data_IF_106013036074
#
_entry.id   IF_106013036074
#
_cell.length_a   1.000
_cell.length_b   1.000
_cell.length_c   1.000
_cell.angle_alpha   90.00
_cell.angle_beta   90.00
_cell.angle_gamma   90.00
#
_symmetry.space_group_name_H-M   'P 1'
#
loop_
_entity.id
_entity.type
_entity.pdbx_description
1 polymer ?
#
# COMPACT_ATOMS: atom_id res chain seq x y z
N UNK A 1 -17.31 -23.54 2.79
CA UNK A 1 -18.08 -22.52 2.18
C UNK A 1 -18.40 -22.27 1.27
N UNK A 2 -19.79 -22.61 0.55
CA UNK A 2 -20.37 -22.24 -0.76
C UNK A 2 -20.40 -21.24 -1.21
N UNK A 3 -20.00 -20.31 -1.99
CA UNK A 3 -20.24 -18.94 -2.49
C UNK A 3 -21.41 -19.08 -3.15
N UNK A 4 -22.45 -18.11 -2.74
CA UNK A 4 -23.68 -17.65 -3.08
C UNK A 4 -23.59 -16.92 -3.98
N UNK A 5 -23.41 -17.41 -5.54
CA UNK A 5 -23.16 -17.00 -6.96
C UNK A 5 -24.10 -16.07 -7.23
N UNK A 6 -25.63 -16.55 -6.55
CA UNK A 6 -26.74 -15.58 -6.63
C UNK A 6 -26.73 -14.51 -6.13
N UNK A 7 -26.77 -14.41 -5.22
CA UNK A 7 -26.67 -13.47 -4.05
C UNK A 7 -25.09 -12.29 -4.69
N UNK A 8 -24.43 -13.11 -5.01
CA UNK A 8 -22.68 -11.92 -5.90
C UNK A 8 -23.42 -11.10 -6.89
N UNK A 9 -24.66 -11.75 -8.13
CA UNK A 9 -24.76 -11.82 -8.85
C UNK A 9 -25.82 -10.17 -9.00
N UNK A 10 -26.94 -10.58 -8.10
CA UNK A 10 -27.91 -9.65 -7.60
C UNK A 10 -27.42 -7.93 -6.95
N UNK A 11 -25.97 -8.40 -5.71
CA UNK A 11 -25.61 -7.19 -5.42
C UNK A 11 -24.39 -6.65 -6.52
N UNK A 12 -24.29 -7.62 -7.34
CA UNK A 12 -23.58 -6.52 -8.51
C UNK A 12 -24.43 -5.81 -9.40
N UNK A 13 -25.30 -6.55 -9.67
CA UNK A 13 -26.66 -5.62 -10.67
C UNK A 13 -26.92 -4.32 -9.49
N UNK A 14 -27.62 -4.71 -8.10
CA UNK A 14 -27.99 -3.41 -7.60
C UNK A 14 -27.06 -2.25 -7.48
N UNK A 15 -25.52 -2.88 -6.83
CA UNK A 15 -24.22 -1.53 -7.11
C UNK A 15 -24.11 -0.79 -8.59
N UNK A 16 -24.25 -2.00 -9.71
CA UNK A 16 -24.44 -0.75 -10.81
C UNK A 16 -25.59 0.17 -10.94
N UNK A 17 -26.52 -0.65 -10.30
CA UNK A 17 -28.07 0.26 -10.85
C UNK A 17 -27.98 1.99 -10.09
N UNK A 18 -27.55 1.76 -8.87
CA UNK A 18 -27.05 2.91 -8.08
C UNK A 18 -26.61 3.70 -8.58
N UNK A 19 -25.11 3.08 -8.94
CA UNK A 19 -24.05 3.98 -9.66
C UNK A 19 -24.23 4.75 -11.07
N UNK A 20 -25.38 3.99 -11.63
CA UNK A 20 -25.87 4.79 -12.80
C UNK A 20 -26.44 5.96 -12.92
N UNK A 21 -27.50 5.47 -11.22
CA UNK A 21 -28.10 7.11 -11.15
C UNK A 21 -27.36 8.04 -10.38
N UNK A 22 -27.58 9.42 -11.06
CA UNK A 22 -26.59 10.69 -10.75
C UNK A 22 -27.62 11.61 -9.83
N UNK A 23 -26.50 11.48 -8.61
CA UNK A 23 -27.54 12.51 -7.32
C UNK A 23 -26.71 13.86 -7.09
N UNK A 24 -27.72 14.80 -7.90
CA UNK A 24 -28.08 15.91 -8.05
C UNK A 24 -27.07 16.43 -6.34
N UNK A 25 -27.38 15.83 -5.37
CA UNK A 25 -26.40 16.42 -4.09
C UNK A 25 -24.98 16.36 -3.97
N UNK A 26 -24.31 15.70 -4.98
CA UNK A 26 -22.65 15.27 -4.94
C UNK A 26 -22.31 15.83 -6.11
N UNK A 27 -22.85 17.75 -6.17
CA UNK A 27 -22.52 18.27 -7.70
C UNK A 27 -21.03 18.75 -7.78
N UNK A 28 -20.67 18.42 -6.57
CA UNK A 28 -19.01 19.57 -6.90
C UNK A 28 -18.10 18.01 -5.90
N UNK A 29 -16.78 18.00 -6.43
CA UNK A 29 -15.38 17.40 -5.54
C UNK A 29 -15.28 18.08 -4.51
N UNK A 30 -14.79 17.87 -3.57
CA UNK A 30 -14.18 18.09 -2.32
C UNK A 30 -12.55 18.24 -2.23
N UNK A 31 -12.45 18.13 -3.38
CA UNK A 31 -10.95 18.68 -3.74
C UNK A 31 -10.84 20.50 -3.75
N UNK A 32 -10.29 20.82 -3.11
CA UNK A 32 -10.03 22.56 -2.81
C UNK A 32 -9.68 23.02 -4.46
N UNK A 33 -10.97 23.87 -5.44
CA UNK A 33 -9.99 24.46 -6.95
C UNK A 33 -10.31 23.52 -7.64
N UNK A 34 -11.24 22.13 -7.38
CA UNK A 34 -11.87 20.95 -8.92
C UNK A 34 -13.43 21.56 -8.28
N UNK A 35 -13.35 22.00 -9.97
CA UNK A 35 -14.97 21.75 -10.44
C UNK A 35 -15.65 21.23 -10.59
N UNK A 36 -15.03 19.97 -10.84
CA UNK A 36 -15.71 18.46 -11.39
C UNK A 36 -16.56 18.29 -10.24
N UNK A 37 -18.13 17.41 -10.74
CA UNK A 37 -18.61 16.77 -10.28
C UNK A 37 -17.85 15.70 -9.41
N UNK A 38 -18.24 15.22 -8.49
CA UNK A 38 -17.69 13.91 -7.83
C UNK A 38 -18.57 12.71 -8.27
N UNK A 39 -18.23 12.27 -8.49
CA UNK A 39 -18.44 10.76 -9.57
C UNK A 39 -19.92 10.32 -9.21
N UNK A 40 -20.45 10.30 -7.90
CA UNK A 40 -21.79 9.77 -7.13
C UNK A 40 -22.89 10.95 -8.20
N UNK A 41 -22.47 12.14 -8.42
CA UNK A 41 -23.31 13.27 -9.13
C UNK A 41 -22.81 13.21 -10.80
N UNK A 42 -22.12 11.83 -11.36
CA UNK A 42 -22.28 11.45 -12.80
C UNK A 42 -22.33 10.29 -13.31
N UNK A 43 -23.45 9.67 -12.44
CA UNK A 43 -23.61 8.16 -13.15
C UNK A 43 -22.15 6.95 -13.13
N UNK A 44 -21.13 7.45 -12.55
CA UNK A 44 -19.76 7.08 -13.14
C UNK A 44 -19.19 6.30 -11.87
N UNK A 45 -20.43 6.10 -10.59
CA UNK A 45 -19.83 5.98 -10.18
C UNK A 45 -20.29 6.19 -8.20
N UNK A 46 -19.94 5.71 -7.41
CA UNK A 46 -20.63 5.88 -6.05
C UNK A 46 -19.98 6.72 -5.24
N UNK A 47 -18.98 7.18 -5.18
CA UNK A 47 -17.76 8.18 -4.94
C UNK A 47 -18.84 9.38 -4.31
N UNK A 48 -18.98 10.06 -3.41
CA UNK A 48 -19.47 11.22 -2.58
C UNK A 48 -18.71 12.57 -2.72
N UNK A 49 -17.50 11.88 -2.65
CA UNK A 49 -15.87 13.11 -2.24
C UNK A 49 -15.48 13.50 -3.35
N UNK A 50 -15.08 12.17 -3.95
CA UNK A 50 -14.19 13.01 -5.60
C UNK A 50 -14.60 12.22 -6.92
N UNK A 51 -14.30 13.70 -7.65
CA UNK A 51 -14.57 13.07 -8.95
C UNK A 51 -13.66 11.79 -9.59
N UNK A 52 -13.80 11.56 -10.83
CA UNK A 52 -12.89 10.27 -10.74
C UNK A 52 -11.45 10.49 -10.71
N UNK A 53 -10.55 11.52 -10.75
CA UNK A 53 -9.68 11.71 -11.44
C UNK A 53 -9.21 11.95 -9.63
N UNK A 54 -9.42 12.39 -8.80
CA UNK A 54 -9.05 12.73 -7.93
C UNK A 54 -9.53 11.62 -6.88
N UNK A 55 -10.20 10.62 -7.19
CA UNK A 55 -10.58 9.18 -6.78
C UNK A 55 -9.47 8.17 -6.86
N UNK A 56 -8.98 8.04 -8.28
CA UNK A 56 -8.22 7.64 -9.30
C UNK A 56 -6.77 7.79 -7.88
N UNK A 57 -5.97 9.11 -8.41
CA UNK A 57 -5.21 10.00 -7.95
C UNK A 57 -5.22 9.75 -6.29
N UNK A 58 -6.49 9.52 -4.78
CA UNK A 58 -6.46 9.31 -3.92
C UNK A 58 -6.26 7.51 -3.70
N UNK A 59 -6.72 7.02 -4.75
CA UNK A 59 -6.75 5.33 -4.06
C UNK A 59 -4.88 5.04 -4.79
N UNK A 60 -4.43 5.83 -5.41
CA UNK A 60 -3.17 5.44 -5.67
C UNK A 60 -2.20 6.02 -4.71
N UNK A 61 -2.61 7.26 -4.13
CA UNK A 61 -1.50 8.14 -3.33
C UNK A 61 -1.53 8.36 -1.80
N UNK A 62 -2.71 8.16 -1.57
CA UNK A 62 -2.94 7.75 0.06
C UNK A 62 -3.79 9.23 0.22
N UNK A 63 -3.53 10.36 -0.71
CA UNK A 63 -4.07 11.72 -0.92
C UNK A 63 -4.84 11.92 -1.54
N UNK A 64 -5.84 13.32 -1.93
CA UNK A 64 -6.28 13.53 -2.79
C UNK A 64 -5.48 14.60 -3.53
N UNK A 65 -4.06 14.94 -2.97
CA UNK A 65 -3.57 16.44 -3.07
C UNK A 65 -2.30 16.02 -3.48
N UNK A 66 -1.13 15.05 -2.49
CA UNK A 66 0.03 14.63 -2.90
C UNK A 66 0.30 13.48 -3.92
N UNK A 67 1.19 13.55 -4.61
CA UNK A 67 1.64 12.45 -5.24
C UNK A 67 2.49 11.60 -4.36
N UNK A 68 2.92 10.39 -4.66
CA UNK A 68 3.73 9.32 -4.14
C UNK A 68 4.89 9.79 -4.39
N UNK A 69 5.97 9.94 -3.22
CA UNK A 69 7.72 10.38 -3.62
C UNK A 69 8.07 9.53 -4.42
N UNK A 70 8.94 9.90 -5.42
CA UNK A 70 9.37 9.37 -6.59
C UNK A 70 10.86 8.79 -5.83
N UNK A 71 11.25 7.67 -6.51
CA UNK A 71 12.44 7.00 -6.26
C UNK A 71 13.95 7.57 -5.64
N UNK A 72 14.21 8.89 -6.57
CA UNK A 72 15.48 10.02 -6.40
C UNK A 72 15.15 10.47 -5.27
N UNK A 73 13.78 10.43 -4.86
CA UNK A 73 13.28 11.20 -3.88
C UNK A 73 13.74 10.49 -2.09
N UNK A 74 13.07 9.25 -2.26
CA UNK A 74 13.50 8.36 -1.33
C UNK A 74 14.25 8.06 -0.90
N UNK A 75 15.22 7.33 -2.01
CA UNK A 75 16.30 6.75 -1.85
C UNK A 75 17.62 6.89 -1.02
N UNK A 76 17.68 8.10 -1.00
CA UNK A 76 18.68 8.99 -0.07
C UNK A 76 18.46 8.32 1.42
N UNK A 77 16.83 8.33 2.37
CA UNK A 77 16.34 7.94 3.26
C UNK A 77 16.25 6.07 3.57
N UNK A 78 15.84 6.20 2.50
CA UNK A 78 16.01 4.07 2.43
C UNK A 78 17.28 3.72 2.61
N UNK A 79 18.49 4.33 2.24
CA UNK A 79 19.69 4.08 2.53
C UNK A 79 20.54 4.16 4.34
N UNK A 80 20.13 6.10 4.33
CA UNK A 80 19.96 5.95 5.89
C UNK A 80 19.24 4.92 6.62
N UNK A 81 18.28 4.74 6.58
CA UNK A 81 17.27 3.91 7.57
C UNK A 81 17.88 2.52 7.28
N UNK A 82 18.18 2.37 6.22
CA UNK A 82 18.94 0.67 6.74
C UNK A 82 19.73 0.70 7.35
N UNK A 83 21.31 1.34 7.02
CA UNK A 83 22.18 2.13 7.67
C UNK A 83 21.61 2.31 9.46
N UNK A 84 20.69 2.78 9.85
CA UNK A 84 20.22 2.79 11.04
C UNK A 84 19.65 1.52 11.76
N UNK A 85 18.98 1.37 11.19
CA UNK A 85 18.42 -0.12 11.62
C UNK A 85 19.82 -1.27 11.91
N UNK A 86 20.61 -1.07 10.69
CA UNK A 86 21.74 -2.22 11.48
C UNK A 86 22.55 -1.47 12.50
N UNK A 87 22.96 -0.70 12.31
CA UNK A 87 23.66 0.06 13.32
C UNK A 87 23.04 0.01 15.39
N UNK A 88 21.61 -0.29 15.05
CA UNK A 88 20.55 -0.37 16.41
C UNK A 88 20.20 -1.50 16.71
N UNK A 89 20.50 -2.58 15.70
CA UNK A 89 20.16 -4.06 16.14
C UNK A 89 19.85 -4.66 17.66
N UNK A 90 21.02 -3.96 18.39
CA UNK A 90 20.26 -4.18 19.49
C UNK A 90 18.91 -3.47 20.81
N UNK A 91 19.26 -2.45 19.81
CA UNK A 91 18.11 -1.99 20.64
C UNK A 91 16.53 -2.76 20.56
N UNK A 92 15.80 -2.49 22.12
CA UNK A 92 14.56 -3.24 22.18
C UNK A 92 13.65 -3.25 21.22
N UNK A 93 13.00 -1.91 20.95
CA UNK A 93 12.22 -1.57 19.80
C UNK A 93 12.52 -1.83 18.33
N UNK A 94 13.95 -2.23 17.96
CA UNK A 94 14.37 -2.11 16.73
C UNK A 94 13.66 -3.47 16.76
N UNK A 95 14.32 -4.27 17.74
CA UNK A 95 14.27 -6.24 17.44
C UNK A 95 12.82 -6.18 17.65
N UNK A 96 11.90 -5.53 18.61
CA UNK A 96 10.64 -5.25 18.52
C UNK A 96 9.80 -5.49 17.07
N UNK A 97 10.13 -3.97 16.30
CA UNK A 97 9.53 -4.20 15.26
C UNK A 97 10.05 -5.48 14.21
N UNK A 98 11.06 -5.56 14.15
CA UNK A 98 11.58 -6.73 13.02
C UNK A 98 10.71 -7.69 13.48
N UNK A 99 10.27 -8.56 14.83
CA UNK A 99 9.66 -9.52 15.08
C UNK A 99 8.73 -9.28 14.38
N UNK A 100 7.71 -7.99 14.56
CA UNK A 100 5.90 -8.34 14.56
C UNK A 100 5.96 -7.91 12.98
N UNK A 101 7.26 -7.78 12.19
CA UNK A 101 7.34 -7.67 10.96
C UNK A 101 7.33 -9.51 10.88
N UNK A 102 8.72 -9.72 11.17
CA UNK A 102 8.74 -11.07 10.54
C UNK A 102 7.36 -12.25 11.06
N UNK A 103 6.79 -11.46 12.41
CA UNK A 103 5.23 -12.45 12.15
C UNK A 103 4.01 -11.78 11.05
N UNK A 104 4.29 -11.10 10.80
CA UNK A 104 3.51 -10.58 9.43
C UNK A 104 3.79 -11.54 8.48
N UNK A 105 5.05 -11.65 7.86
CA UNK A 105 5.19 -12.39 7.27
C UNK A 105 5.08 -13.86 6.88
N UNK A 106 5.29 -14.43 8.35
CA UNK A 106 5.05 -16.06 8.70
C UNK A 106 3.41 -16.26 8.97
N UNK A 107 2.54 -15.44 9.19
CA UNK A 107 1.16 -15.40 9.79
C UNK A 107 0.53 -14.82 8.36
N UNK A 108 1.07 -14.65 6.80
CA UNK A 108 0.43 -14.25 5.84
C UNK A 108 -0.46 -15.57 5.03
N UNK A 109 -0.14 -16.71 5.82
CA UNK A 109 -1.03 -17.87 4.75
C UNK A 109 -0.22 -18.34 3.81
N UNK A 110 -0.76 -19.32 2.92
CA UNK A 110 -0.02 -19.79 1.66
C UNK A 110 0.15 -18.64 0.63
N UNK A 111 1.35 -18.81 -0.13
CA UNK A 111 1.58 -17.88 -1.33
C UNK A 111 0.69 -18.21 -2.21
N UNK A 112 0.14 -17.04 -2.66
CA UNK A 112 -1.16 -17.56 -3.81
C UNK A 112 -0.39 -16.19 -5.11
N UNK A 113 -0.02 -17.03 -6.36
CA UNK A 113 0.18 -16.11 -7.62
C UNK A 113 -0.89 -14.80 -8.06
N UNK A 114 -0.43 -13.96 -8.18
CA UNK A 114 -0.79 -13.15 -9.03
C UNK A 114 -2.06 -13.24 -9.93
N UNK A 115 -2.26 -13.90 -10.36
CA UNK A 115 -3.25 -14.37 -11.30
C UNK A 115 -4.49 -15.01 -11.00
N UNK A 116 -4.04 -15.68 -9.56
CA UNK A 116 -5.41 -16.43 -8.65
C UNK A 116 -5.70 -15.43 -7.50
N UNK A 117 -5.28 -13.51 -7.67
CA UNK A 117 -6.23 -13.13 -6.56
C UNK A 117 -7.49 -11.99 -7.15
N UNK A 118 -7.95 -12.83 -8.23
CA UNK A 118 -9.22 -12.53 -8.85
C UNK A 118 -10.45 -12.98 -7.69
N UNK A 119 -11.10 -12.29 -7.01
CA UNK A 119 -12.39 -12.48 -6.57
C UNK A 119 -11.72 -12.78 -5.12
N UNK A 120 -10.45 -12.35 -4.96
CA UNK A 120 -10.22 -11.75 -3.12
C UNK A 120 -10.66 -11.33 -2.94
N UNK A 121 -11.41 -10.97 -1.53
CA UNK A 121 -11.47 -9.41 -1.05
C UNK A 121 -9.96 -8.64 -0.37
N UNK A 122 -10.05 -7.24 -0.51
CA UNK A 122 -8.72 -6.33 -0.31
C UNK A 122 -7.76 -6.96 1.10
N UNK A 123 -8.15 -7.60 1.67
CA UNK A 123 -7.64 -7.70 3.30
C UNK A 123 -6.92 -9.02 2.73
N UNK A 124 -7.58 -10.18 2.25
CA UNK A 124 -6.94 -11.17 2.08
C UNK A 124 -5.60 -10.70 0.25
N UNK A 125 -5.65 -10.24 -0.51
CA UNK A 125 -4.85 -9.47 -1.48
C UNK A 125 -3.94 -9.19 -0.87
N UNK A 126 -4.08 -8.14 0.51
CA UNK A 126 -3.05 -7.95 1.24
C UNK A 126 -1.96 -8.88 2.36
N UNK A 127 -3.16 -10.07 2.37
CA UNK A 127 -2.26 -11.13 3.11
C UNK A 127 -1.56 -11.65 1.79
N UNK A 128 -2.12 -12.41 0.76
CA UNK A 128 -1.26 -12.95 -0.64
C UNK A 128 0.03 -11.74 -0.49
N UNK A 129 -0.08 -11.00 -0.50
CA UNK A 129 1.37 -9.57 -0.97
C UNK A 129 2.81 -10.01 0.28
N UNK A 130 2.21 -10.07 1.48
CA UNK A 130 2.59 -10.38 3.03
C UNK A 130 3.34 -11.93 2.19
N UNK A 131 2.47 -12.75 1.84
CA UNK A 131 2.69 -14.29 1.64
C UNK A 131 4.29 -14.22 0.73
N UNK A 132 3.79 -13.04 -0.53
CA UNK A 132 4.92 -13.09 -1.40
C UNK A 132 6.32 -12.55 -1.18
N UNK A 133 6.57 -11.74 0.02
CA UNK A 133 7.34 -11.27 0.25
C UNK A 133 8.11 -12.26 1.54
N UNK A 134 7.18 -13.05 2.09
CA UNK A 134 8.32 -14.29 2.39
C UNK A 134 8.44 -14.99 1.54
N UNK A 135 7.84 -15.30 0.60
CA UNK A 135 8.13 -16.57 -0.66
C UNK A 135 9.49 -15.53 -1.38
N UNK A 136 9.56 -14.56 -1.08
CA UNK A 136 10.60 -14.00 -1.88
C UNK A 136 11.66 -13.68 -1.06
N UNK A 137 11.71 -14.15 -0.10
CA UNK A 137 12.51 -14.23 1.29
C UNK A 137 12.85 -12.48 2.06
N UNK A 138 12.21 -11.71 1.56
CA UNK A 138 12.74 -10.66 1.88
C UNK A 138 12.52 -10.75 3.34
N UNK A 139 14.07 -9.78 3.51
CA UNK A 139 14.08 -9.58 5.62
C UNK A 139 13.76 -8.49 6.01
N UNK A 140 13.32 -8.49 7.19
CA UNK A 140 12.27 -8.08 7.97
C UNK A 140 12.60 -6.64 8.23
N UNK A 141 14.06 -6.70 8.14
CA UNK A 141 14.76 -5.15 8.42
C UNK A 141 14.51 -4.14 7.38
N UNK A 142 14.65 -4.84 6.49
CA UNK A 142 14.34 -3.89 4.84
C UNK A 142 13.19 -3.42 5.10
N UNK A 143 11.80 -3.87 5.68
CA UNK A 143 10.23 -3.49 5.54
C UNK A 143 10.69 -2.35 6.69
N UNK A 144 11.11 -2.53 7.33
CA UNK A 144 11.57 -1.98 9.23
C UNK A 144 11.78 -0.66 8.01
N UNK A 145 13.02 -0.87 7.60
CA UNK A 145 13.77 0.19 7.39
C UNK A 145 13.26 1.31 6.33
N UNK A 146 12.41 0.67 5.34
CA UNK A 146 11.31 1.56 4.52
C UNK A 146 10.00 1.98 5.26
N UNK A 147 9.71 1.32 6.32
CA UNK A 147 8.87 2.24 7.52
C UNK A 147 10.04 3.54 7.91
N UNK A 148 10.66 3.39 8.27
CA UNK A 148 11.71 4.50 8.54
C UNK A 148 11.46 5.57 8.00
N UNK A 149 12.31 5.07 6.61
CA UNK A 149 12.46 5.90 5.35
C UNK A 149 11.66 6.95 4.98
N UNK A 150 9.96 6.65 5.66
CA UNK A 150 9.24 7.61 4.52
C UNK A 150 8.63 8.12 5.70
N UNK A 151 9.31 8.11 7.36
CA UNK A 151 8.79 9.04 8.67
C UNK A 151 9.85 9.90 8.30
N UNK A 152 11.06 9.53 7.59
CA UNK A 152 12.06 10.82 7.49
C UNK A 152 11.62 11.56 6.43
N UNK A 153 11.45 11.31 5.60
CA UNK A 153 10.99 12.04 3.91
C UNK A 153 9.68 12.83 4.54
N UNK A 154 8.57 12.50 5.52
CA UNK A 154 7.97 13.18 5.41
C UNK A 154 7.86 14.23 6.63
N UNK A 155 9.01 13.69 7.28
CA UNK A 155 9.53 14.90 8.57
C UNK A 155 10.18 16.00 7.50
N UNK A 156 10.96 15.58 6.95
CA UNK A 156 11.65 16.67 6.25
C UNK A 156 10.96 17.76 5.32
N UNK A 157 10.21 17.04 4.37
CA UNK A 157 9.29 17.71 3.10
C UNK A 157 8.36 18.83 3.98
N UNK A 158 8.70 20.03 3.91
CA UNK A 158 8.07 21.63 4.25
C UNK A 158 6.20 21.27 3.64
N UNK A 159 6.33 20.35 2.98
CA UNK A 159 4.88 20.76 2.24
C UNK A 159 4.51 18.76 2.32
N UNK A 160 4.68 18.06 3.36
CA UNK A 160 4.50 16.55 3.45
C UNK A 160 2.30 16.80 3.89
N UNK A 161 1.86 15.65 2.99
CA UNK A 161 0.90 15.45 3.43
C UNK A 161 0.79 14.35 4.89
N UNK A 162 0.53 15.18 6.17
CA UNK A 162 0.70 14.55 7.51
C UNK A 162 -0.40 13.24 7.64
N UNK A 163 -1.72 13.32 6.85
CA UNK A 163 -2.50 12.16 7.53
C UNK A 163 -2.29 10.82 7.80
N UNK A 164 -2.19 9.66 8.17
CA UNK A 164 -1.64 8.77 8.07
C UNK A 164 -1.77 7.51 7.31
N UNK A 165 -2.93 8.39 6.46
CA UNK A 165 -2.87 7.12 5.53
C UNK A 165 -1.99 7.45 4.42
N UNK A 166 -1.88 8.36 4.22
CA UNK A 166 -0.54 8.74 2.84
C UNK A 166 0.33 8.16 3.39
N UNK A 167 0.92 8.39 4.86
CA UNK A 167 2.16 7.22 5.08
C UNK A 167 2.13 5.97 5.04
N UNK A 168 0.79 5.48 5.08
CA UNK A 168 0.84 4.08 5.26
C UNK A 168 0.69 3.57 3.47
N UNK A 169 0.29 4.32 3.13
CA UNK A 169 0.03 3.76 1.31
C UNK A 169 1.31 4.47 0.70
N UNK A 170 2.15 5.48 0.98
CA UNK A 170 3.54 5.34 0.81
C UNK A 170 4.75 4.31 1.35
N UNK A 171 4.34 3.85 2.27
CA UNK A 171 5.27 2.39 2.79
C UNK A 171 4.70 1.03 2.20
N UNK A 172 3.69 0.89 2.39
CA UNK A 172 3.18 -0.16 1.38
C UNK A 172 3.21 -0.70 0.01
N UNK A 173 3.32 1.20 -0.29
CA UNK A 173 3.90 1.09 -2.33
C UNK A 173 5.06 0.24 -2.33
N UNK A 174 5.99 0.72 -1.58
CA UNK A 174 7.27 0.61 -1.68
C UNK A 174 7.76 -0.58 -1.05
N UNK A 175 6.99 -1.68 0.23
CA UNK A 175 7.35 -2.93 0.32
C UNK A 175 6.74 -4.06 -0.58
N UNK A 176 5.19 -3.50 -1.24
CA UNK A 176 4.48 -4.06 -2.22
C UNK A 176 5.74 -4.24 -3.37
N UNK A 177 6.20 -3.44 -3.56
CA UNK A 177 7.43 -3.70 -4.93
C UNK A 177 8.27 -4.61 -4.57
N UNK A 178 8.68 -4.61 -3.60
CA UNK A 178 9.78 -5.75 -2.80
C UNK A 178 9.58 -7.11 -3.62
N UNK A 179 8.40 -7.51 -4.15
CA UNK A 179 7.93 -8.55 -4.16
C UNK A 179 7.09 -8.59 -4.89
N UNK A 180 6.52 -7.72 -5.94
CA UNK A 180 5.29 -7.53 -7.14
C UNK A 180 5.73 -8.33 -8.24
N UNK A 181 4.98 -9.13 -8.43
CA UNK A 181 4.22 -10.11 -9.46
C UNK A 181 4.72 -11.91 -9.01
N UNK A 182 4.03 -12.18 -10.39
CA UNK A 182 3.95 -13.85 -10.27
C UNK A 182 4.80 -13.86 -12.37
N UNK A 183 5.87 -14.62 -12.17
CA UNK A 183 6.24 -15.44 -13.51
C UNK A 183 6.53 -16.67 -13.41
N UNK A 184 5.58 -16.97 -14.26
CA UNK A 184 5.39 -18.27 -14.41
C UNK A 184 6.14 -18.53 -16.31
N UNK A 185 6.92 -19.74 -16.55
CA UNK A 185 7.30 -20.15 -17.57
C UNK A 185 6.88 -21.54 -17.93
N UNK A 186 6.28 -22.28 -19.13
CA UNK A 186 5.84 -23.53 -19.65
C UNK A 186 6.38 -23.96 -20.87
N UNK A 187 7.09 -25.43 -20.48
CA UNK A 187 8.19 -25.40 -21.69
C UNK A 187 9.28 -25.31 -22.07
N UNK A 188 10.36 -26.06 -22.83
CA UNK A 188 11.65 -25.96 -22.27
C UNK A 188 11.89 -24.85 -24.04
N UNK A 189 13.43 -24.04 -24.19
CA UNK A 189 13.72 -23.57 -25.43
C UNK A 189 12.62 -22.97 -25.73
N UNK A 190 12.79 -21.93 -27.65
CA UNK A 190 11.67 -21.04 -27.93
C UNK A 190 10.46 -21.22 -28.20
N UNK A 191 10.13 -22.13 -27.86
CA UNK A 191 8.64 -22.43 -27.55
C UNK A 191 7.59 -22.36 -26.75
N UNK A 192 9.12 -22.04 -25.25
CA UNK A 192 8.54 -21.45 -23.97
C UNK A 192 7.18 -20.57 -23.82
N UNK A 193 6.02 -20.84 -23.28
CA UNK A 193 5.33 -19.83 -22.98
C UNK A 193 5.18 -19.36 -21.59
N UNK A 194 5.38 -17.86 -21.42
CA UNK A 194 5.78 -16.91 -20.63
C UNK A 194 4.13 -16.08 -19.96
N UNK A 195 4.09 -15.98 -18.60
CA UNK A 195 2.82 -15.23 -17.87
C UNK A 195 3.49 -14.53 -17.30
N UNK A 196 3.38 -13.26 -17.40
CA UNK A 196 3.85 -11.67 -16.23
C UNK A 196 2.87 -11.50 -15.55
N UNK A 197 2.37 -11.36 -14.70
CA UNK A 197 1.04 -10.99 -13.51
C UNK A 197 1.45 -10.17 -12.75
N UNK A 198 1.68 -8.97 -12.87
CA UNK A 198 1.92 -7.79 -11.59
C UNK A 198 0.28 -6.81 -10.90
N UNK A 199 0.05 -7.28 -9.59
CA UNK A 199 -1.02 -6.69 -9.13
C UNK A 199 -0.67 -5.24 -9.03
N UNK A 200 -1.70 -4.25 -9.37
CA UNK A 200 -1.99 -2.97 -9.27
C UNK A 200 -1.51 -2.51 -7.54
N UNK A 201 -0.52 -1.81 -7.64
CA UNK A 201 -0.48 -1.20 -5.87
C UNK A 201 -1.29 0.10 -5.85
N UNK A 202 -2.41 -0.37 -5.58
CA UNK A 202 -3.44 0.78 -5.03
C UNK A 202 -4.78 0.70 -4.35
N UNK A 203 -5.71 1.48 -3.65
CA UNK A 203 -6.37 1.02 -2.74
C UNK A 203 -6.09 0.17 -1.75
N UNK A 204 -7.63 -0.24 -1.16
CA UNK A 204 -7.66 -0.92 -0.32
C UNK A 204 -6.49 -1.58 0.10
N UNK A 205 -5.78 -2.56 -0.45
CA UNK A 205 -4.88 -3.40 -0.59
C UNK A 205 -3.44 -2.59 0.30
N UNK A 206 -3.59 -1.75 -0.45
CA UNK A 206 -1.71 -0.82 0.33
C UNK A 206 -2.33 -0.17 1.75
N UNK A 207 -3.80 -0.17 1.51
CA UNK A 207 -4.87 0.64 3.18
C UNK A 207 -4.11 -0.64 3.84
N UNK A 208 -4.68 -1.67 4.08
CA UNK A 208 -4.62 -2.91 4.95
C UNK A 208 -3.19 -3.07 5.06
N UNK A 209 -2.32 -2.79 4.15
CA UNK A 209 -0.59 -3.70 4.29
C UNK A 209 -0.19 -2.15 5.35
N UNK A 210 -0.44 -0.78 4.48
CA UNK A 210 0.07 0.36 5.50
C UNK A 210 -0.43 0.19 7.14
N UNK A 211 -1.81 -0.21 7.58
CA UNK A 211 -2.22 0.13 8.49
C UNK A 211 -1.43 -0.99 9.32
N UNK A 212 -1.02 -2.54 8.31
CA UNK A 212 -0.55 -3.35 9.34
C UNK A 212 1.31 -3.22 9.75
N UNK A 213 1.40 -2.55 8.86
CA UNK A 213 3.41 -2.08 8.88
C UNK A 213 3.41 -1.31 9.85
N UNK A 214 2.31 -0.22 10.06
CA UNK A 214 2.16 1.33 10.96
C UNK A 214 2.16 0.30 12.74
N UNK A 215 0.82 -0.48 12.71
CA UNK A 215 0.88 -0.92 13.78
C UNK A 215 2.23 -1.75 14.20
N UNK A 216 3.18 -2.58 13.50
CA UNK A 216 4.66 -3.04 13.41
C UNK A 216 5.41 -2.63 14.21
N UNK A 217 5.39 -0.91 13.52
CA UNK A 217 6.56 -0.04 13.89
C UNK A 217 6.19 1.20 15.00
N UNK A 218 5.06 1.51 14.97
CA UNK A 218 4.60 2.15 16.09
C UNK A 218 5.39 2.86 17.11
N UNK A 219 5.53 1.74 17.70
CA UNK A 219 6.42 1.62 19.08
C UNK A 219 7.75 2.23 18.67
N UNK A 220 8.58 1.76 17.79
CA UNK A 220 9.41 2.45 17.41
C UNK A 220 9.46 3.84 16.91
N UNK A 221 8.76 3.97 16.29
CA UNK A 221 8.91 5.13 15.56
C UNK A 221 8.44 6.37 17.52
N UNK A 222 7.51 6.04 17.68
CA UNK A 222 7.10 6.46 19.36
C UNK A 222 8.78 6.77 20.17
N UNK A 223 9.49 5.82 20.33
CA UNK A 223 10.64 5.86 21.30
C UNK A 223 11.94 6.11 20.48
N UNK A 224 12.22 6.27 19.47
CA UNK A 224 13.44 6.15 18.51
C UNK A 224 13.36 7.30 17.53
N UNK A 225 11.78 7.93 17.43
CA UNK A 225 11.51 8.32 16.23
C UNK A 225 12.57 9.92 16.10
N UNK A 226 13.09 10.50 17.66
CA UNK A 226 14.07 11.85 17.92
C UNK A 226 15.54 11.32 16.58
N UNK A 227 15.63 10.06 17.49
CA UNK A 227 17.00 9.45 16.92
C UNK A 227 17.52 9.78 15.39
N UNK A 228 16.32 9.27 14.50
CA UNK A 228 16.73 8.96 13.53
C UNK A 228 16.86 10.24 12.38
N UNK A 229 16.80 11.29 13.19
CA UNK A 229 17.03 13.15 12.74
C UNK A 229 18.31 13.35 13.11
N UNK A 230 19.02 12.74 14.15
CA UNK A 230 20.17 13.28 14.91
C UNK A 230 21.20 13.35 13.52
N UNK A 231 21.42 14.07 12.74
CA UNK A 231 22.45 14.07 11.58
C UNK A 231 23.82 13.44 12.70
N UNK A 232 24.70 12.29 12.02
CA UNK A 232 25.74 12.38 12.50
C UNK A 232 26.48 13.60 12.43
N UNK A 233 27.58 13.82 13.83
CA UNK A 233 28.00 15.30 13.64
C UNK A 233 29.24 14.44 12.22
N UNK A 234 29.18 15.84 11.29
CA UNK A 234 30.75 15.82 10.70
C UNK A 234 31.74 15.52 10.89
#
# INVERSE_FOLDING_TARGET
MSTNWTAKRERKAEVKSRASEPSAMFSRCRVVGCSRPARAGTGDGLDTRFCRSHADHYARHGSPYKASYKAHEINPYRAAAQAWVEANQSDAYVANAIDRVATLLRTAGPHVEAFRLRGLSPQERAKAAWARLRKAGIDPRRVVATWLAVEMIIRDDPQAERKAEFKQVQAAKLVHRMASGTHKQWGEGPTATELHVYPRPRGRVLRHMGEALEKACELLVEHRGSDLFKRSPN
#
